data_IF_210130221977
#
_entry.id   IF_210130221977
#
_cell.length_a   1.000
_cell.length_b   1.000
_cell.length_c   1.000
_cell.angle_alpha   90.00
_cell.angle_beta   90.00
_cell.angle_gamma   90.00
#
_symmetry.space_group_name_H-M   'P 1'
#
loop_
_entity.id
_entity.type
_entity.pdbx_description
1 polymer ?
#
# COMPACT_ATOMS: atom_id res chain seq x y z
N UNK A 1 -7.34 14.41 -15.34
CA UNK A 1 -7.23 13.90 -13.85
C UNK A 1 -6.47 12.94 -13.99
N UNK A 2 -4.99 13.09 -12.79
CA UNK A 2 -3.81 11.68 -12.89
C UNK A 2 -4.31 11.20 -11.96
N UNK A 3 -4.67 9.54 -12.15
CA UNK A 3 -4.69 8.52 -10.82
C UNK A 3 -3.03 8.01 -10.71
N UNK A 4 -2.62 8.61 -9.71
CA UNK A 4 -1.68 7.46 -9.01
C UNK A 4 -1.79 6.23 -9.03
N UNK A 5 -0.89 5.14 -9.05
CA UNK A 5 -0.75 3.68 -8.66
C UNK A 5 0.28 3.35 -8.43
N UNK A 6 0.33 2.71 -7.37
CA UNK A 6 1.80 1.79 -6.55
C UNK A 6 1.58 0.40 -6.50
N UNK A 7 1.98 -0.30 -6.72
CA UNK A 7 2.40 -2.02 -6.65
C UNK A 7 3.09 -2.52 -5.79
N UNK A 8 2.48 -3.29 -4.83
CA UNK A 8 3.11 -4.16 -3.98
C UNK A 8 2.81 -5.82 -4.32
N UNK A 9 3.99 -6.39 -4.00
CA UNK A 9 3.78 -8.18 -3.66
C UNK A 9 3.63 -8.50 -2.93
N UNK A 10 2.92 -9.68 -2.34
CA UNK A 10 2.46 -10.17 -1.34
C UNK A 10 2.55 -11.91 -1.40
N UNK A 11 3.16 -12.05 -0.41
CA UNK A 11 2.93 -13.73 0.11
C UNK A 11 1.79 -14.66 -0.73
N UNK A 12 1.47 -15.25 -0.99
CA UNK A 12 0.64 -15.97 -1.62
C UNK A 12 -0.78 -16.13 -0.38
N UNK A 13 -0.42 -16.48 0.77
CA UNK A 13 -1.26 -16.60 2.31
C UNK A 13 -1.35 -14.94 2.47
N UNK A 14 -1.02 -14.00 2.28
CA UNK A 14 -1.36 -12.50 2.43
C UNK A 14 -2.43 -12.40 1.22
N UNK A 15 -2.43 -12.36 0.01
CA UNK A 15 -2.57 -11.79 -1.19
C UNK A 15 -4.32 -13.18 -0.75
N UNK A 16 -3.94 -14.36 -0.69
CA UNK A 16 -5.29 -14.28 -0.29
C UNK A 16 -6.51 -13.60 0.46
N UNK A 17 -5.89 -13.51 1.34
CA UNK A 17 -6.89 -13.15 3.02
C UNK A 17 -6.89 -11.40 2.59
N UNK A 18 -5.92 -10.86 1.62
CA UNK A 18 -6.29 -9.49 0.84
C UNK A 18 -7.49 -9.24 -0.44
N UNK A 19 -7.37 -10.09 -1.20
CA UNK A 19 -8.14 -10.44 -2.60
C UNK A 19 -9.57 -10.67 -2.07
N UNK A 20 -9.84 -11.47 -0.62
CA UNK A 20 -10.88 -11.93 -0.37
C UNK A 20 -11.80 -10.67 0.14
N UNK A 21 -11.13 -9.31 0.60
CA UNK A 21 -11.82 -8.51 1.40
C UNK A 21 -11.72 -8.09 2.96
N UNK A 22 -12.07 -9.46 3.46
CA UNK A 22 -12.09 -9.86 5.10
C UNK A 22 -11.06 -8.99 5.54
N UNK A 23 -10.26 -8.45 5.18
CA UNK A 23 -9.19 -7.14 5.57
C UNK A 23 -9.88 -6.31 4.45
N UNK A 24 -9.95 -4.90 4.72
CA UNK A 24 -9.57 -3.46 3.92
C UNK A 24 -8.85 -3.09 4.34
N UNK A 25 -7.87 -3.70 4.24
CA UNK A 25 -6.33 -2.52 4.57
C UNK A 25 -5.22 -3.85 3.93
N UNK A 26 -3.89 -3.18 3.73
CA UNK A 26 -2.47 -3.90 3.82
C UNK A 26 -1.43 -3.38 4.34
N UNK A 27 -0.73 -3.74 5.07
CA UNK A 27 0.32 -3.68 6.11
C UNK A 27 1.85 -3.37 5.33
N UNK A 28 2.81 -2.38 5.26
CA UNK A 28 3.60 -2.61 4.72
C UNK A 28 5.14 -1.51 5.24
N UNK A 29 6.16 -2.52 5.46
CA UNK A 29 7.10 -2.03 5.94
C UNK A 29 8.04 -1.09 5.00
N UNK A 30 8.66 -0.04 5.20
CA UNK A 30 9.56 0.30 4.60
C UNK A 30 10.78 1.02 5.30
N UNK A 31 11.83 0.33 5.02
CA UNK A 31 13.33 0.35 5.32
C UNK A 31 13.91 1.80 4.52
N UNK A 32 14.65 2.43 5.61
CA UNK A 32 15.26 3.82 4.91
C UNK A 32 16.25 3.25 3.71
N UNK A 33 16.62 3.20 2.54
CA UNK A 33 17.57 2.75 1.41
C UNK A 33 17.25 1.34 0.55
N UNK A 34 16.01 1.17 0.92
CA UNK A 34 15.89 -0.02 0.22
C UNK A 34 15.26 -0.07 -0.95
N UNK A 35 15.23 1.28 -1.46
CA UNK A 35 14.11 1.37 -2.87
C UNK A 35 13.18 1.60 -3.47
N UNK A 36 12.19 1.75 -2.17
CA UNK A 36 10.93 1.65 -2.16
C UNK A 36 10.64 3.67 -1.90
N UNK A 37 11.26 4.60 -2.11
CA UNK A 37 11.41 5.57 -2.28
C UNK A 37 9.75 6.31 -3.01
N UNK A 38 10.21 5.69 -3.95
CA UNK A 38 8.42 6.46 -5.10
C UNK A 38 7.42 6.04 -4.16
N UNK A 39 7.40 4.96 -3.84
CA UNK A 39 5.84 4.85 -2.66
C UNK A 39 5.48 5.24 -1.87
N UNK A 40 6.86 5.19 -0.66
CA UNK A 40 6.73 6.23 0.45
C UNK A 40 6.27 7.95 -0.16
N UNK A 41 6.83 8.15 -1.47
CA UNK A 41 6.06 9.64 -1.77
C UNK A 41 5.62 9.90 -1.99
N UNK A 42 4.75 8.74 -2.64
CA UNK A 42 2.80 8.52 -2.90
C UNK A 42 2.40 8.23 -1.68
N UNK A 43 2.91 7.56 -0.97
CA UNK A 43 1.53 7.25 0.73
C UNK A 43 2.06 9.18 1.23
N UNK A 44 2.98 9.47 1.70
CA UNK A 44 3.25 10.53 2.28
C UNK A 44 2.30 11.86 1.47
N UNK A 45 2.44 11.97 0.51
CA UNK A 45 1.61 13.08 -0.45
C UNK A 45 0.30 12.33 -0.34
N UNK A 46 -0.09 11.45 -0.23
CA UNK A 46 -1.77 11.58 0.00
C UNK A 46 -1.74 11.76 1.63
N UNK A 47 -1.26 11.13 2.62
CA UNK A 47 -1.39 11.40 3.52
C UNK A 47 -1.56 13.37 4.29
N UNK A 48 -0.69 14.07 3.53
CA UNK A 48 -0.42 15.07 3.75
C UNK A 48 -1.68 15.83 2.87
N UNK A 49 -2.67 15.38 2.02
CA UNK A 49 -3.95 15.54 1.39
C UNK A 49 -3.39 16.50 0.39
N UNK A 50 -2.31 15.87 -0.70
CA UNK A 50 -2.16 16.28 -2.08
C UNK A 50 -2.83 16.17 -3.15
N UNK A 51 -3.36 14.91 -2.86
CA UNK A 51 -4.55 14.62 -3.84
C UNK A 51 -5.44 13.66 -3.13
N UNK A 52 -6.79 13.50 -3.46
CA UNK A 52 -8.18 12.76 -2.93
C UNK A 52 -7.94 11.06 -2.92
N UNK A 53 -9.28 10.78 -1.78
CA UNK A 53 -9.55 9.08 -1.80
C UNK A 53 -10.13 8.59 -3.10
N UNK A 54 -9.91 9.31 -4.09
CA UNK A 54 -10.24 8.50 -5.46
C UNK A 54 -8.84 8.69 -6.13
N UNK A 55 -7.88 8.93 -6.07
CA UNK A 55 -6.98 9.24 -6.89
C UNK A 55 -5.81 8.55 -6.25
N UNK A 56 -5.76 7.92 -5.69
CA UNK A 56 -4.85 6.68 -5.13
C UNK A 56 -5.08 5.30 -5.29
N UNK A 57 -4.66 4.70 -6.20
CA UNK A 57 -5.01 2.75 -6.10
C UNK A 57 -3.77 2.41 -5.90
N UNK A 58 -4.18 1.09 -5.40
CA UNK A 58 -2.63 -0.03 -5.00
C UNK A 58 -3.09 -0.90 -5.69
N UNK A 59 -2.16 -1.40 -6.14
CA UNK A 59 -2.35 -3.05 -6.88
C UNK A 59 -1.82 -3.91 -6.35
N UNK A 60 -1.66 -4.98 -5.18
CA UNK A 60 -1.63 -5.79 -5.02
C UNK A 60 -1.61 -7.21 -6.41
N UNK A 61 -0.23 -7.92 -5.96
CA UNK A 61 0.30 -9.17 -6.87
C UNK A 61 0.72 -10.08 -6.16
N UNK A 62 0.35 -11.43 -6.57
CA UNK A 62 0.90 -12.76 -5.74
C UNK A 62 2.01 -12.71 -6.14
N UNK A 63 3.10 -12.85 -5.30
CA UNK A 63 4.81 -12.91 -5.84
C UNK A 63 5.04 -14.46 -6.52
N UNK A 64 4.25 -15.61 -6.74
CA UNK A 64 4.72 -16.56 -6.82
C UNK A 64 3.66 -16.78 -8.22
N UNK A 65 2.44 -16.30 -8.37
CA UNK A 65 1.18 -17.17 -10.11
C UNK A 65 1.25 -15.33 -10.95
N UNK A 66 1.75 -14.23 -9.98
CA UNK A 66 1.59 -13.41 -10.72
C UNK A 66 0.12 -12.33 -10.63
N UNK A 67 -1.01 -13.44 -10.20
CA UNK A 67 -1.78 -12.54 -10.27
C UNK A 67 -1.81 -11.69 -9.28
N UNK A 68 -3.12 -10.31 -9.98
CA UNK A 68 -3.00 -9.11 -9.39
C UNK A 68 -4.30 -8.84 -8.87
N UNK A 69 -4.77 -7.73 -8.07
CA UNK A 69 -5.83 -7.11 -8.16
C UNK A 69 -5.70 -5.64 -7.92
N UNK A 70 -6.63 -4.47 -7.98
CA UNK A 70 -6.34 -3.42 -7.81
C UNK A 70 -7.58 -2.69 -6.92
N UNK A 71 -7.07 -1.79 -5.76
CA UNK A 71 -7.74 -1.21 -5.00
C UNK A 71 -7.72 0.45 -4.27
N UNK A 72 -9.23 1.15 -4.57
CA UNK A 72 -8.95 2.57 -4.21
C UNK A 72 -8.49 2.84 -2.78
N UNK A 73 -6.99 3.62 -2.54
CA UNK A 73 -6.89 3.81 -1.08
C UNK A 73 -7.91 5.05 -0.59
N UNK A 74 -8.19 4.57 0.78
CA UNK A 74 -9.31 5.44 1.39
C UNK A 74 -8.68 6.29 2.25
N UNK A 75 -7.35 5.26 3.53
CA UNK A 75 -6.46 5.87 4.31
C UNK A 75 -5.09 5.36 4.52
N UNK A 76 -4.63 6.27 5.18
CA UNK A 76 -3.16 5.79 4.86
C UNK A 76 -2.26 6.42 6.37
N UNK A 77 -1.98 5.02 7.55
CA UNK A 77 -1.84 5.79 8.86
C UNK A 77 -0.52 5.30 9.11
N UNK A 78 1.05 5.92 9.36
CA UNK A 78 1.99 5.14 9.63
C UNK A 78 2.65 5.63 10.84
N UNK A 79 2.98 4.58 11.38
CA UNK A 79 3.75 4.50 12.96
C UNK A 79 5.36 3.70 13.01
N UNK A 80 5.94 4.44 13.65
CA UNK A 80 7.55 3.98 13.79
C UNK A 80 7.62 2.84 14.96
N UNK A 81 8.36 1.81 14.27
CA UNK A 81 8.67 0.49 14.87
C UNK A 81 9.68 0.53 15.93
N UNK A 82 10.34 -0.27 17.16
CA UNK A 82 11.08 -0.50 17.96
C UNK A 82 12.08 0.01 16.95
N UNK A 83 12.49 -0.48 15.99
CA UNK A 83 13.40 -0.63 15.27
C UNK A 83 14.22 0.78 14.71
N UNK A 84 13.24 1.71 14.84
CA UNK A 84 13.14 3.12 13.92
C UNK A 84 12.78 2.70 12.34
N UNK A 85 12.01 1.96 11.85
CA UNK A 85 11.80 1.56 10.97
C UNK A 85 10.06 2.45 10.91
N UNK A 86 9.76 2.43 9.34
CA UNK A 86 8.27 2.85 9.86
C UNK A 86 7.07 1.71 8.89
N UNK A 87 6.09 1.08 9.71
CA UNK A 87 5.19 0.79 9.03
C UNK A 87 3.86 0.97 9.05
N UNK A 88 3.28 1.04 7.51
CA UNK A 88 2.40 1.98 7.04
C UNK A 88 0.89 0.91 6.61
N UNK A 89 -0.51 1.34 7.31
CA UNK A 89 -1.41 0.42 6.92
C UNK A 89 -2.01 1.41 6.31
N UNK A 90 -2.32 0.83 5.07
CA UNK A 90 -3.58 1.72 3.91
C UNK A 90 -4.53 0.61 3.89
N UNK A 91 -5.56 1.09 4.21
CA UNK A 91 -6.63 0.98 4.06
C UNK A 91 -7.51 1.79 2.66
N UNK A 92 -8.43 0.38 2.39
CA UNK A 92 -9.07 0.54 0.68
C UNK A 92 -9.99 0.57 0.68
N UNK A 93 -11.00 0.25 -0.45
CA UNK A 93 -12.18 -0.36 -1.13
C UNK A 93 -12.54 -1.14 -2.72
#
# INVERSE_FOLDING_TARGET
MIIKEIEFKSTPENYEKEKSGIKNNTVREFIAGMGDEYKLDVLLGFMNGDYYDDKLKIKIINKETGESFKRYVTDVTAFKTSKNDWLYIISWK
#
